data_IF_246994535407
#
_entry.id   IF_246994535407
#
_cell.length_a   1.000
_cell.length_b   1.000
_cell.length_c   1.000
_cell.angle_alpha   90.00
_cell.angle_beta   90.00
_cell.angle_gamma   90.00
#
_symmetry.space_group_name_H-M   'P 1'
#
loop_
_entity.id
_entity.type
_entity.pdbx_description
1 polymer ?
#
# COMPACT_ATOMS: atom_id res chain seq x y z
N UNK A 1 44.60 3.82 13.46
CA UNK A 1 44.17 2.63 12.53
C UNK A 1 42.45 2.57 13.33
N UNK A 2 41.24 2.54 12.44
CA UNK A 2 40.05 2.10 12.83
C UNK A 2 39.96 0.62 13.25
N UNK A 3 39.74 0.31 14.66
CA UNK A 3 39.41 -0.85 15.20
C UNK A 3 38.49 -1.75 14.17
N UNK A 4 38.49 -3.28 13.76
CA UNK A 4 37.31 -3.85 12.79
C UNK A 4 36.88 -2.95 11.96
N UNK A 5 37.64 -2.62 11.09
CA UNK A 5 37.44 -1.75 9.97
C UNK A 5 36.86 -2.64 9.03
N UNK A 6 37.02 -3.89 8.79
CA UNK A 6 36.56 -4.93 7.95
C UNK A 6 35.24 -5.65 8.45
N UNK A 7 35.08 -5.38 9.85
CA UNK A 7 33.92 -5.82 10.02
C UNK A 7 32.39 -4.95 10.13
N UNK A 8 33.18 -3.57 9.92
CA UNK A 8 32.40 -2.38 9.86
C UNK A 8 32.17 -1.96 8.14
N UNK A 9 33.02 -2.25 7.74
CA UNK A 9 32.86 -2.11 6.24
C UNK A 9 31.51 -3.15 5.58
N UNK A 10 31.98 -4.67 6.41
CA UNK A 10 30.70 -5.74 5.95
C UNK A 10 29.31 -5.27 6.34
N UNK A 11 29.58 -4.81 7.44
CA UNK A 11 28.07 -4.21 8.34
C UNK A 11 27.16 -3.03 7.67
N UNK A 12 28.12 -1.96 6.75
CA UNK A 12 27.95 -1.13 6.37
C UNK A 12 27.09 -1.70 4.71
N UNK A 13 27.84 -2.70 4.08
CA UNK A 13 27.27 -3.33 2.74
C UNK A 13 25.77 -3.82 2.94
N UNK A 14 26.12 -4.79 4.32
CA UNK A 14 24.77 -5.19 4.37
C UNK A 14 23.75 -4.79 4.23
N UNK A 15 23.96 -3.16 5.23
CA UNK A 15 22.71 -2.16 5.51
C UNK A 15 22.75 -1.40 3.63
N UNK A 16 23.64 -1.40 2.93
CA UNK A 16 23.15 -0.71 1.62
C UNK A 16 22.41 -1.94 1.35
N UNK A 17 22.49 -3.35 1.42
CA UNK A 17 21.87 -4.20 0.46
C UNK A 17 20.66 -4.30 0.77
N UNK A 18 20.14 -4.72 1.92
CA UNK A 18 18.83 -4.17 2.91
C UNK A 18 18.51 -3.03 2.46
N UNK A 19 18.95 -1.74 2.36
CA UNK A 19 17.79 -0.76 2.19
C UNK A 19 17.52 -0.55 0.69
N UNK A 20 18.27 -1.06 -0.49
CA UNK A 20 17.75 -1.30 -2.02
C UNK A 20 16.71 -2.34 -1.90
N UNK A 21 16.78 -3.31 -0.99
CA UNK A 21 16.00 -4.45 -1.17
C UNK A 21 14.38 -3.45 -0.39
N UNK A 22 14.48 -3.00 0.39
CA UNK A 22 13.07 -2.50 0.83
C UNK A 22 12.49 -1.23 0.21
N UNK A 23 13.41 -0.32 -0.83
CA UNK A 23 13.41 0.22 -1.26
C UNK A 23 12.41 -0.29 -3.11
N UNK A 24 13.13 -1.35 -3.52
CA UNK A 24 12.53 -2.09 -4.70
C UNK A 24 11.58 -2.99 -4.48
N UNK A 25 11.08 -2.83 -3.01
CA UNK A 25 10.04 -3.99 -2.92
C UNK A 25 8.88 -2.67 -2.48
N UNK A 26 9.17 -1.59 -1.95
CA UNK A 26 8.63 -0.81 -2.06
C UNK A 26 7.54 -0.35 -3.32
N UNK A 27 8.49 0.03 -4.25
CA UNK A 27 8.29 0.47 -5.78
C UNK A 27 6.96 -0.76 -6.43
N UNK A 28 7.73 -2.20 -6.28
CA UNK A 28 6.78 -2.91 -6.43
C UNK A 28 5.72 -3.14 -5.89
N UNK A 29 5.38 -3.09 -4.78
CA UNK A 29 4.11 -2.85 -4.12
C UNK A 29 3.45 -1.45 -4.68
N UNK A 30 3.74 -0.64 -4.63
CA UNK A 30 3.05 1.18 -5.67
C UNK A 30 2.67 0.39 -6.97
N UNK A 31 3.63 -0.37 -7.47
CA UNK A 31 2.88 -0.63 -8.87
C UNK A 31 1.47 -1.91 -8.81
N UNK A 32 1.96 -2.36 -7.95
CA UNK A 32 0.89 -3.43 -7.56
C UNK A 32 -0.52 -3.08 -7.14
N UNK A 33 0.06 -2.13 -6.20
CA UNK A 33 -1.52 -1.16 -5.32
C UNK A 33 -2.33 -0.64 -6.29
N UNK A 34 -1.86 0.48 -7.11
CA UNK A 34 -2.04 0.46 -8.92
C UNK A 34 -2.61 0.03 -9.42
N UNK A 35 -2.51 -1.20 -9.71
CA UNK A 35 -2.90 -2.18 -11.09
C UNK A 35 -4.19 -2.70 -10.26
N UNK A 36 -4.23 -2.79 -8.97
CA UNK A 36 -5.51 -3.61 -7.83
C UNK A 36 -6.67 -2.12 -7.50
N UNK A 37 -5.83 -1.17 -8.12
CA UNK A 37 -7.07 -0.05 -8.29
C UNK A 37 -7.79 0.53 -9.40
N UNK A 38 -6.58 0.27 -10.46
CA UNK A 38 -7.34 0.51 -11.92
C UNK A 38 -7.92 -0.59 -12.06
N UNK A 39 -7.66 -1.76 -11.60
CA UNK A 39 -8.64 -3.35 -11.60
C UNK A 39 -10.10 -3.09 -11.52
N UNK A 40 -10.10 -2.78 -9.94
CA UNK A 40 -11.51 -2.31 -9.31
C UNK A 40 -12.20 -1.25 -9.95
N UNK A 41 -11.84 -0.05 -10.34
CA UNK A 41 -12.34 0.67 -11.04
C UNK A 41 -12.85 0.87 -12.40
N UNK A 42 -12.51 -0.41 -12.92
CA UNK A 42 -12.88 -1.11 -14.31
C UNK A 42 -13.78 -2.06 -14.05
N UNK A 43 -13.87 -2.40 -12.68
CA UNK A 43 -15.10 -3.91 -13.06
C UNK A 43 -14.00 -4.98 -12.73
N UNK A 44 -13.11 -5.13 -13.23
CA UNK A 44 -11.96 -6.31 -13.86
C UNK A 44 -11.30 -6.90 -12.54
N UNK A 45 -12.35 -7.51 -12.25
CA UNK A 45 -12.10 -8.86 -11.06
C UNK A 45 -11.23 -9.65 -11.03
N UNK A 46 -11.34 -10.38 -11.74
CA UNK A 46 -10.30 -11.70 -12.08
C UNK A 46 -8.64 -10.87 -12.04
N UNK A 47 -8.58 -10.14 -12.57
CA UNK A 47 -6.95 -9.18 -12.47
C UNK A 47 -6.92 -8.71 -11.15
N UNK A 48 -8.26 -7.89 -10.16
CA UNK A 48 -7.63 -7.39 -8.64
C UNK A 48 -7.52 -8.90 -7.89
N UNK A 49 -7.87 -10.00 -8.51
CA UNK A 49 -7.69 -11.13 -7.52
C UNK A 49 -6.69 -11.00 -7.78
N UNK A 50 -5.86 -11.38 -8.85
CA UNK A 50 -4.48 -11.64 -9.26
C UNK A 50 -3.29 -10.56 -8.01
N UNK A 51 -3.67 -8.98 -8.39
CA UNK A 51 -3.22 -7.78 -8.22
C UNK A 51 -2.86 -8.05 -6.41
N UNK A 52 -4.53 -8.14 -6.05
CA UNK A 52 -4.08 -8.38 -4.34
C UNK A 52 -3.74 -9.31 -4.22
N UNK A 53 -3.71 -10.95 -4.32
CA UNK A 53 -2.78 -11.35 -3.71
C UNK A 53 -1.21 -11.20 -4.37
N UNK A 54 -0.84 -10.70 -4.85
CA UNK A 54 0.40 -10.51 -5.49
C UNK A 54 1.13 -9.44 -4.53
N UNK A 55 0.06 -8.29 -4.11
CA UNK A 55 0.76 -7.06 -3.22
C UNK A 55 0.56 -7.93 -2.11
N UNK A 56 -0.02 -9.01 -1.35
CA UNK A 56 -0.15 -9.12 -0.32
C UNK A 56 1.07 -9.86 -0.23
N UNK A 57 1.71 -10.43 -1.18
CA UNK A 57 2.88 -11.53 -1.00
C UNK A 57 4.09 -10.22 -0.70
N UNK A 58 3.89 -9.08 -1.83
CA UNK A 58 5.31 -8.44 -1.49
C UNK A 58 5.55 -7.40 -0.04
N UNK A 59 3.93 -7.61 0.29
CA UNK A 59 3.62 -6.70 1.49
C UNK A 59 4.31 -7.67 2.82
N UNK A 60 3.72 -8.54 2.64
CA UNK A 60 4.80 -9.80 4.08
C UNK A 60 5.99 -9.61 3.62
N UNK A 61 7.16 -9.49 2.59
CA UNK A 61 8.03 -9.31 2.06
C UNK A 61 8.90 -8.03 2.79
N UNK A 62 8.19 -6.93 2.74
CA UNK A 62 8.39 -5.55 2.95
C UNK A 62 8.53 -5.26 4.47
N UNK A 63 7.55 -5.71 5.63
CA UNK A 63 7.28 -5.74 6.82
C UNK A 63 8.44 -6.81 7.74
N UNK A 64 8.64 -7.76 6.60
CA UNK A 64 9.85 -8.76 7.21
C UNK A 64 11.47 -8.04 7.23
N UNK A 65 11.31 -7.21 5.57
CA UNK A 65 12.35 -6.51 5.53
C UNK A 65 12.62 -4.96 6.69
N UNK A 66 11.51 -4.53 7.06
CA UNK A 66 11.25 -3.14 7.67
C UNK A 66 11.38 -3.86 9.37
N UNK A 67 10.97 -5.43 9.94
CA UNK A 67 11.06 -5.37 11.01
C UNK A 67 12.54 -5.88 11.18
N UNK A 68 13.17 -6.68 10.32
CA UNK A 68 14.95 -6.90 10.50
C UNK A 68 15.67 -5.91 10.40
N UNK A 69 15.41 -4.50 9.96
CA UNK A 69 16.39 -3.59 9.73
C UNK A 69 15.00 -2.04 10.11
N UNK A 70 14.67 -1.79 11.10
CA UNK A 70 13.89 -1.06 11.64
C UNK A 70 14.02 0.63 11.41
N UNK A 71 15.42 0.93 11.46
CA UNK A 71 15.59 2.54 10.80
C UNK A 71 15.76 2.68 9.02
N UNK A 72 14.86 1.96 8.43
CA UNK A 72 14.81 2.00 6.88
C UNK A 72 13.02 1.91 7.16
N UNK A 73 12.50 2.06 8.06
CA UNK A 73 10.70 1.73 7.91
C UNK A 73 10.51 2.93 7.28
N UNK A 74 11.26 4.61 7.35
CA UNK A 74 10.65 5.34 6.57
C UNK A 74 10.39 5.55 5.34
N UNK A 75 11.23 4.71 4.49
CA UNK A 75 11.48 3.79 2.68
C UNK A 75 10.38 3.35 2.59
N UNK A 76 9.46 2.79 3.38
CA UNK A 76 8.85 1.69 3.47
C UNK A 76 7.28 2.79 3.40
N UNK A 77 7.35 3.72 4.38
CA UNK A 77 5.97 4.42 4.63
C UNK A 77 5.16 4.49 3.80
N UNK A 78 5.29 5.37 2.67
CA UNK A 78 4.95 6.03 1.39
C UNK A 78 4.10 4.36 1.23
N UNK A 79 5.13 3.76 0.41
CA UNK A 79 4.42 1.91 0.29
C UNK A 79 3.47 1.15 0.53
N UNK A 80 3.16 1.35 2.16
CA UNK A 80 2.67 0.68 3.14
C UNK A 80 1.29 1.27 3.39
N UNK A 81 1.18 3.07 3.13
CA UNK A 81 -0.08 3.59 2.71
C UNK A 81 -0.73 3.45 1.77
N UNK A 82 0.47 3.34 0.31
CA UNK A 82 -0.71 2.98 -0.64
C UNK A 82 -1.66 1.72 -0.96
N UNK A 83 -0.77 0.61 -0.46
CA UNK A 83 -0.99 -0.57 -0.30
C UNK A 83 -2.46 -0.28 0.44
N UNK A 84 -2.31 -0.02 2.08
CA UNK A 84 -2.88 0.13 2.79
C UNK A 84 -4.65 1.00 2.33
N UNK A 85 -4.64 1.69 1.38
CA UNK A 85 -5.57 2.38 0.32
C UNK A 85 -5.77 1.42 -0.72
N UNK A 86 -5.31 0.64 -1.72
CA UNK A 86 -5.51 -0.27 -2.42
C UNK A 86 -6.59 -1.12 -2.19
N UNK A 87 -6.17 -1.81 -0.67
CA UNK A 87 -6.78 -2.66 0.08
C UNK A 87 -8.08 -2.42 0.79
N UNK A 88 -8.78 -0.97 1.36
CA UNK A 88 -9.59 -0.40 1.38
C UNK A 88 -10.57 -0.51 0.20
N UNK A 89 -10.00 0.42 -0.87
CA UNK A 89 -10.39 0.40 -2.10
C UNK A 89 -10.77 -1.17 -2.50
N UNK A 90 -10.60 -1.98 -2.79
CA UNK A 90 -10.82 -2.95 -3.16
C UNK A 90 -11.99 -3.47 -2.53
N UNK A 91 -11.65 -4.00 -1.04
CA UNK A 91 -12.76 -4.53 -0.23
C UNK A 91 -13.83 -3.57 0.14
N UNK A 92 -14.06 -2.27 -0.24
CA UNK A 92 -15.37 -1.07 -0.22
C UNK A 92 -16.11 -1.18 -1.26
N UNK A 93 -15.46 -1.45 -2.47
CA UNK A 93 -16.20 -2.13 -3.72
C UNK A 93 -16.35 -3.58 -3.78
N UNK A 94 -16.11 -4.39 -2.97
CA UNK A 94 -16.57 -5.61 -3.12
C UNK A 94 -17.47 -5.82 -2.50
N UNK A 95 -16.76 -5.53 -1.17
CA UNK A 95 -17.96 -6.23 -0.05
C UNK A 95 -18.83 -4.89 0.73
N UNK A 96 -19.10 -3.50 0.35
CA UNK A 96 -20.02 -2.71 0.90
C UNK A 96 -19.01 -2.14 1.74
N UNK A 97 -18.19 -2.41 2.80
CA UNK A 97 -17.27 -2.42 3.96
C UNK A 97 -16.11 -1.15 4.05
N UNK A 98 -15.27 -0.75 5.41
CA UNK A 98 -14.27 -0.74 5.26
C UNK A 98 -13.48 -1.70 6.14
N UNK A 99 -12.49 -2.16 6.06
CA UNK A 99 -11.85 -3.40 6.73
C UNK A 99 -11.02 -2.95 7.52
N UNK A 100 -10.62 -3.89 8.91
CA UNK A 100 -9.95 -3.45 10.09
C UNK A 100 -8.68 -3.32 9.47
N UNK A 101 -7.89 -2.67 10.69
CA UNK A 101 -6.38 -2.41 10.64
C UNK A 101 -6.03 -3.91 10.42
N UNK A 102 -6.24 -4.92 11.27
CA UNK A 102 -5.97 -6.49 11.04
C UNK A 102 -6.43 -7.22 9.93
N UNK A 103 -7.30 -6.45 9.24
CA UNK A 103 -7.64 -7.36 7.65
C UNK A 103 -6.22 -6.65 6.78
N UNK A 104 -6.35 -5.59 6.74
CA UNK A 104 -4.99 -4.55 6.01
C UNK A 104 -3.67 -5.20 6.15
N UNK A 105 -3.29 -5.22 7.59
CA UNK A 105 -1.88 -6.11 8.10
C UNK A 105 -0.97 -5.05 8.10
N UNK A 106 -0.84 -3.64 7.85
CA UNK A 106 -0.18 -2.09 8.34
C UNK A 106 0.09 -2.37 9.94
N UNK A 107 0.77 -1.40 10.05
CA UNK A 107 0.58 0.08 11.21
C UNK A 107 -0.58 0.61 11.29
N UNK A 108 -1.00 1.39 12.36
CA UNK A 108 -1.97 2.66 12.32
C UNK A 108 -1.80 4.11 11.49
N UNK A 109 -0.29 4.10 11.42
CA UNK A 109 -0.48 5.74 10.59
C UNK A 109 -0.46 5.26 8.93
N UNK A 110 0.19 4.22 8.42
CA UNK A 110 -0.57 3.70 6.97
C UNK A 110 -1.37 3.34 6.87
N UNK A 111 -2.47 2.70 8.15
CA UNK A 111 -3.41 2.38 7.84
C UNK A 111 -4.74 3.78 7.75
N UNK A 112 -4.30 4.15 8.27
CA UNK A 112 -5.11 5.95 8.87
C UNK A 112 -4.80 6.88 7.17
N UNK A 113 -4.08 6.89 7.12
CA UNK A 113 -3.14 7.62 5.94
C UNK A 113 -4.32 7.05 4.41
N UNK A 114 -3.94 6.22 4.63
CA UNK A 114 -4.43 5.53 3.45
C UNK A 114 -6.15 5.57 3.23
N UNK A 115 -7.06 5.24 4.37
CA UNK A 115 -7.89 5.63 4.35
C UNK A 115 -8.39 6.78 4.12
N UNK A 116 -7.81 8.24 4.45
CA UNK A 116 -7.84 9.33 4.32
C UNK A 116 -7.84 9.70 2.64
N UNK A 117 -7.06 9.22 2.25
CA UNK A 117 -6.69 9.01 0.45
C UNK A 117 -8.12 8.21 -0.07
N UNK A 118 -8.38 7.39 0.24
CA UNK A 118 -9.63 6.43 -0.04
C UNK A 118 -10.95 7.52 0.00
N UNK A 119 -10.85 7.74 0.80
CA UNK A 119 -12.46 8.39 1.56
C UNK A 119 -12.33 10.40 0.82
N UNK A 120 -10.93 11.13 0.56
CA UNK A 120 -10.95 12.19 -0.36
C UNK A 120 -11.11 11.80 -1.98
N UNK A 121 -10.66 10.53 -2.55
CA UNK A 121 -11.56 9.86 -3.89
C UNK A 121 -12.33 9.66 -3.76
N UNK A 122 -13.00 9.06 -2.98
CA UNK A 122 -14.47 8.67 -3.00
C UNK A 122 -15.33 10.34 -3.11
N UNK A 123 -14.99 10.85 -2.33
CA UNK A 123 -15.65 12.43 -2.25
C UNK A 123 -15.59 13.21 -3.66
N UNK A 124 -14.14 13.42 -4.07
CA UNK A 124 -14.24 13.54 -5.53
C UNK A 124 -14.66 12.69 -6.69
N UNK A 125 -15.13 11.94 -6.41
CA UNK A 125 -15.62 10.69 -7.33
C UNK A 125 -17.37 10.74 -7.33
N UNK A 126 -18.04 11.19 -5.62
CA UNK A 126 -19.22 11.54 -5.95
C UNK A 126 -19.69 12.89 -6.29
N UNK A 127 -18.67 13.65 -6.41
CA UNK A 127 -18.65 15.04 -6.93
C UNK A 127 -18.84 14.78 -7.81
N UNK A 128 -18.25 14.69 -8.91
CA UNK A 128 -17.85 14.30 -10.84
C UNK A 128 -19.66 14.07 -10.87
N UNK A 129 -19.72 12.66 -10.07
CA UNK A 129 -21.29 12.39 -10.91
C UNK A 129 -22.28 12.88 -10.27
N UNK A 130 -22.46 13.81 -9.55
CA UNK A 130 -22.93 14.84 -9.35
C UNK A 130 -23.36 15.63 -10.59
N UNK A 131 -22.28 16.56 -10.62
CA UNK A 131 -22.27 17.21 -11.64
C UNK A 131 -22.73 16.92 -13.21
N UNK A 132 -22.48 15.44 -13.45
CA UNK A 132 -22.98 14.60 -14.28
C UNK A 132 -24.67 14.19 -14.12
N UNK A 133 -25.50 14.79 -13.36
CA UNK A 133 -26.72 14.88 -13.05
C UNK A 133 -26.75 12.99 -12.75
N UNK A 134 -26.07 12.40 -12.53
CA UNK A 134 -26.31 10.86 -11.86
C UNK A 134 -26.23 10.89 -10.29
N UNK A 135 -27.77 11.21 -9.75
CA UNK A 135 -28.08 11.07 -8.75
C UNK A 135 -28.05 9.73 -7.91
N UNK A 136 -28.15 8.76 -8.61
CA UNK A 136 -28.00 7.52 -7.87
C UNK A 136 -26.54 7.32 -7.49
N UNK A 137 -25.46 7.68 -7.64
CA UNK A 137 -24.38 7.46 -7.05
C UNK A 137 -24.19 8.10 -5.89
N UNK A 138 -24.50 9.71 -6.21
CA UNK A 138 -24.59 10.51 -4.71
C UNK A 138 -25.18 10.57 -3.50
N UNK A 139 -26.04 9.33 -3.10
CA UNK A 139 -27.04 8.97 -2.21
C UNK A 139 -26.40 7.47 -1.44
N UNK A 140 -25.33 6.84 -1.93
CA UNK A 140 -24.80 5.73 -1.23
C UNK A 140 -23.60 6.28 -0.21
N UNK A 141 -23.46 7.77 0.30
CA UNK A 141 -22.65 8.10 1.09
C UNK A 141 -23.08 7.98 2.59
#
# INVERSE_FOLDING_TARGET
MLPNRDEIKAKLREYEDARDRIINTGIRLNRLSKSTIYSVIRGDWDSADRYLEDMRRELQDLMNLVRQYPFYYDKAAVSLQEYAEAYIMYVYNRDGRIPTLSEVGVDEVAYLNGLMEFTGELSRKATEELIKDNLDYALKG
#
